data_IF_161237072455
#
_entry.id   IF_161237072455
#
_cell.length_a   1.000
_cell.length_b   1.000
_cell.length_c   1.000
_cell.angle_alpha   90.00
_cell.angle_beta   90.00
_cell.angle_gamma   90.00
#
_symmetry.space_group_name_H-M   'P 1'
#
loop_
_entity.id
_entity.type
_entity.pdbx_description
1 polymer ?
#
# COMPACT_ATOMS: atom_id res chain seq x y z
N UNK A 1 -14.80 -8.37 -6.43
CA UNK A 1 -14.75 -9.48 -5.70
C UNK A 1 -14.02 -9.22 -4.62
N UNK A 2 -13.88 -10.04 -3.64
CA UNK A 2 -13.16 -10.67 -2.09
C UNK A 2 -11.86 -11.21 -2.72
N UNK A 3 -10.80 -11.11 -1.81
CA UNK A 3 -9.48 -11.83 -1.44
C UNK A 3 -10.35 -13.39 -1.44
N UNK A 4 -11.18 -13.47 -0.73
CA UNK A 4 -12.18 -14.97 -0.33
C UNK A 4 -12.68 -15.59 -0.81
N UNK A 5 -13.17 -14.84 -2.46
CA UNK A 5 -14.00 -15.64 -3.19
C UNK A 5 -12.98 -16.13 -4.11
N UNK A 6 -12.08 -15.02 -4.58
CA UNK A 6 -10.99 -15.40 -5.47
C UNK A 6 -10.40 -17.15 -4.80
N UNK A 7 -9.77 -17.06 -3.97
CA UNK A 7 -9.35 -18.29 -3.38
C UNK A 7 -10.54 -19.26 -3.44
N UNK A 8 -11.95 -19.27 -3.22
CA UNK A 8 -12.68 -20.01 -2.52
C UNK A 8 -13.39 -20.59 -3.82
N UNK A 9 -13.10 -20.03 -4.70
CA UNK A 9 -13.92 -20.11 -6.21
C UNK A 9 -13.18 -20.11 -7.52
N UNK A 10 -11.65 -20.55 -7.41
CA UNK A 10 -10.80 -20.34 -7.97
C UNK A 10 -10.71 -19.29 -9.44
N UNK A 11 -11.14 -18.11 -8.99
CA UNK A 11 -11.33 -17.30 -9.85
C UNK A 11 -9.80 -15.94 -10.00
N UNK A 12 -9.43 -15.42 -10.94
CA UNK A 12 -8.36 -14.80 -11.54
C UNK A 12 -8.86 -13.55 -10.59
N UNK A 13 -7.13 -12.88 -10.05
CA UNK A 13 -7.18 -11.73 -8.91
C UNK A 13 -6.38 -10.94 -10.26
N UNK A 14 -6.86 -9.62 -10.78
CA UNK A 14 -6.03 -8.31 -10.73
C UNK A 14 -5.90 -7.49 -10.32
N UNK A 15 -4.91 -6.68 -9.79
CA UNK A 15 -4.88 -5.50 -9.14
C UNK A 15 -4.04 -3.89 -9.75
N UNK A 16 -3.75 -2.98 -9.98
CA UNK A 16 -3.29 -2.14 -10.52
C UNK A 16 -2.78 -1.06 -9.88
N UNK A 17 -1.64 -1.32 -10.22
CA UNK A 17 -0.55 -0.38 -9.61
C UNK A 17 -0.87 1.20 -10.38
N UNK A 18 -1.28 2.00 -9.88
CA UNK A 18 -1.74 3.55 -10.36
C UNK A 18 0.15 4.32 -9.65
N UNK A 19 0.62 4.95 -10.59
CA UNK A 19 1.76 5.50 -10.54
C UNK A 19 1.35 7.05 -9.52
N UNK A 20 -0.25 7.30 -9.25
CA UNK A 20 -0.31 8.53 -8.48
C UNK A 20 -1.50 8.14 -7.91
N UNK A 21 -2.00 8.53 -6.34
CA UNK A 21 -2.56 8.31 -5.42
C UNK A 21 -3.82 9.92 -5.41
N UNK A 22 -4.99 9.85 -4.92
CA UNK A 22 -5.58 11.14 -5.06
C UNK A 22 -4.63 11.81 -3.52
N UNK A 23 -4.94 13.24 -3.68
CA UNK A 23 -4.70 13.91 -2.09
C UNK A 23 -5.52 13.33 -0.93
N UNK A 24 -6.78 13.51 -1.30
CA UNK A 24 -7.49 12.63 -0.11
C UNK A 24 -6.69 10.99 0.31
N UNK A 25 -6.57 10.22 -0.66
CA UNK A 25 -6.23 8.81 0.07
C UNK A 25 -4.28 9.51 0.66
N UNK A 26 -3.79 10.18 0.15
CA UNK A 26 -2.30 10.57 0.90
C UNK A 26 -2.32 11.59 2.17
N UNK A 27 -3.47 12.11 2.03
CA UNK A 27 -3.50 12.86 3.16
C UNK A 27 -4.08 12.15 4.55
N UNK A 28 -4.98 10.79 3.86
CA UNK A 28 -5.25 9.89 5.07
C UNK A 28 -4.02 9.12 5.50
N UNK A 29 -2.91 8.62 4.50
CA UNK A 29 -2.20 7.78 4.84
C UNK A 29 -0.98 8.70 5.76
N UNK A 30 -1.04 9.94 5.38
CA UNK A 30 -0.31 10.40 5.80
C UNK A 30 -0.26 10.67 7.61
N UNK A 31 -2.22 10.70 8.31
CA UNK A 31 -2.66 11.18 9.68
C UNK A 31 -2.57 9.80 9.78
N UNK A 32 -2.68 8.40 9.51
CA UNK A 32 -2.32 7.43 10.28
C UNK A 32 -0.69 6.99 10.00
N UNK A 33 -0.34 7.20 9.13
CA UNK A 33 1.36 7.22 9.29
C UNK A 33 1.96 8.05 11.18
N UNK A 34 1.38 9.12 11.13
CA UNK A 34 1.65 9.91 12.26
C UNK A 34 0.74 9.34 13.63
N UNK A 35 -0.41 8.79 13.70
CA UNK A 35 -0.76 8.23 14.70
C UNK A 35 0.18 6.97 15.17
N UNK A 36 0.23 6.30 14.30
CA UNK A 36 1.25 5.06 15.08
C UNK A 36 2.24 5.27 14.90
N UNK A 37 3.03 6.46 15.01
CA UNK A 37 4.50 6.77 15.04
C UNK A 37 5.64 6.37 14.02
N UNK A 38 5.06 6.13 12.91
CA UNK A 38 5.60 4.85 11.96
C UNK A 38 7.26 5.48 11.56
N UNK A 39 7.86 5.02 11.77
CA UNK A 39 9.14 5.59 11.40
C UNK A 39 9.98 4.06 10.74
N UNK A 40 10.67 4.56 9.83
CA UNK A 40 12.12 3.57 8.92
C UNK A 40 11.49 2.24 8.72
N UNK A 41 10.46 2.13 8.47
CA UNK A 41 9.47 1.03 8.65
C UNK A 41 8.84 0.83 6.92
N UNK A 42 8.85 0.30 6.26
CA UNK A 42 7.70 -0.35 5.19
C UNK A 42 6.25 -0.62 6.17
N UNK A 43 5.20 0.01 5.45
CA UNK A 43 3.81 -0.06 6.05
C UNK A 43 2.53 -0.31 4.26
N UNK A 44 1.97 -0.97 4.83
CA UNK A 44 0.66 -1.35 3.66
C UNK A 44 -0.77 -0.66 4.74
N UNK A 45 -1.42 -0.02 4.09
CA UNK A 45 -2.56 0.57 4.33
C UNK A 45 -3.55 0.45 3.28
N UNK A 46 -4.29 -0.33 3.96
CA UNK A 46 -5.92 -0.34 3.07
C UNK A 46 -7.26 0.83 3.81
N UNK A 47 -7.79 1.12 2.41
CA UNK A 47 -8.86 1.55 2.59
C UNK A 47 -10.01 1.57 1.79
N UNK A 48 -11.00 1.85 2.42
CA UNK A 48 -12.54 1.88 1.43
C UNK A 48 -12.91 3.09 0.85
N UNK A 49 -12.67 3.54 -0.46
CA UNK A 49 -13.48 4.41 -0.62
C UNK A 49 -15.08 4.07 -0.85
N UNK A 50 -15.81 5.24 -0.38
CA UNK A 50 -17.14 4.84 -0.67
C UNK A 50 -17.65 5.83 -1.85
N UNK A 51 -19.18 5.49 -2.39
CA UNK A 51 -19.47 5.98 -3.69
C UNK A 51 -19.71 7.51 -3.06
N UNK A 52 -20.09 8.28 -1.77
CA UNK A 52 -19.78 9.34 -1.41
C UNK A 52 -18.43 9.97 -1.49
N UNK A 53 -17.42 9.11 -1.72
CA UNK A 53 -16.03 9.95 -1.36
C UNK A 53 -15.67 9.98 -0.29
N UNK A 54 -16.54 9.45 0.60
CA UNK A 54 -15.62 9.17 1.87
C UNK A 54 -14.16 7.82 1.81
N UNK A 55 -13.35 7.98 2.27
CA UNK A 55 -12.27 7.61 2.79
C UNK A 55 -12.65 6.60 4.08
N UNK A 56 -12.43 5.42 4.21
CA UNK A 56 -12.59 4.95 5.33
C UNK A 56 -11.12 4.03 5.69
N UNK A 57 -10.74 3.83 7.09
CA UNK A 57 -9.09 3.09 7.10
C UNK A 57 -10.03 1.70 7.28
N UNK A 58 -9.08 0.43 6.70
CA UNK A 58 -9.64 -0.89 6.65
C UNK A 58 -8.72 -1.28 7.85
N UNK A 59 -7.49 -1.27 7.47
CA UNK A 59 -6.15 -1.91 7.59
C UNK A 59 -5.24 -0.92 7.92
N UNK A 60 -4.21 -1.76 8.86
CA UNK A 60 -2.45 -1.03 8.44
C UNK A 60 -1.54 -2.11 9.30
N UNK A 61 -0.72 -2.08 8.64
CA UNK A 61 0.58 -2.90 8.51
C UNK A 61 2.11 -2.32 8.57
N UNK A 62 2.70 -2.80 9.11
CA UNK A 62 4.36 -2.39 9.72
C UNK A 62 4.95 -3.22 8.89
N UNK A 63 4.87 -3.34 7.56
CA UNK A 63 5.03 -4.79 6.98
C UNK A 63 5.10 -3.93 5.19
N UNK A 64 6.30 -4.69 4.06
CA UNK A 64 5.75 -4.43 2.64
C UNK A 64 4.43 -4.82 2.23
N UNK A 65 3.63 -4.76 1.33
CA UNK A 65 2.58 -5.33 0.86
C UNK A 65 2.83 -6.43 0.69
N UNK A 66 1.56 -7.56 0.19
CA UNK A 66 1.77 -9.24 0.47
C UNK A 66 1.85 -8.76 -1.10
N UNK A 67 2.06 -9.99 -1.68
CA UNK A 67 2.18 -10.99 -3.06
C UNK A 67 3.23 -10.25 -3.95
N UNK A 68 2.97 -9.79 -5.33
CA UNK A 68 3.88 -9.32 -6.41
C UNK A 68 3.50 -7.82 -6.41
N UNK A 69 3.16 -6.99 -4.89
CA UNK A 69 3.12 -5.73 -4.71
C UNK A 69 4.35 -5.25 -4.94
N UNK A 70 5.31 -5.10 -4.52
CA UNK A 70 6.81 -4.58 -4.31
C UNK A 70 7.41 -4.82 -5.70
N UNK A 71 7.48 -6.09 -6.31
CA UNK A 71 7.38 -6.39 -7.67
C UNK A 71 6.91 -5.11 -8.48
N UNK A 72 5.54 -4.63 -8.39
CA UNK A 72 4.87 -3.96 -9.26
C UNK A 72 5.49 -2.47 -9.34
N UNK A 73 5.60 -2.35 -7.92
CA UNK A 73 5.92 -0.93 -7.49
C UNK A 73 7.69 -0.88 -8.23
N UNK A 74 8.60 -1.89 -8.36
CA UNK A 74 9.48 -1.31 -8.69
C UNK A 74 9.60 -1.39 -10.31
N UNK A 75 8.51 -2.01 -10.67
CA UNK A 75 8.66 -2.08 -12.07
C UNK A 75 7.86 -1.14 -13.34
N UNK A 76 6.36 -0.34 -11.92
CA UNK A 76 6.14 0.64 -12.54
C UNK A 76 7.22 2.15 -12.35
N UNK A 77 7.90 2.04 -11.67
CA UNK A 77 8.50 3.42 -11.36
C UNK A 77 10.53 3.10 -11.88
N UNK A 78 10.88 1.65 -11.95
CA UNK A 78 11.90 1.52 -12.00
C UNK A 78 12.91 1.92 -11.35
N UNK A 79 12.43 1.66 -9.85
CA UNK A 79 13.21 1.29 -8.59
C UNK A 79 13.33 0.14 -7.76
N UNK A 80 14.32 0.22 -7.05
CA UNK A 80 14.33 -0.95 -6.29
C UNK A 80 13.87 -0.26 -4.46
N UNK A 81 12.69 -0.69 -4.31
CA UNK A 81 12.30 -0.17 -2.84
C UNK A 81 13.05 -0.86 -2.15
N UNK A 82 13.54 -2.43 -1.77
CA UNK A 82 14.15 -2.45 -1.06
C UNK A 82 15.67 -1.98 -0.51
N UNK A 83 16.24 -1.19 -1.59
CA UNK A 83 17.25 -0.82 -1.90
C UNK A 83 17.15 0.59 -1.39
N UNK A 84 16.20 1.45 -1.34
CA UNK A 84 15.33 2.64 -1.01
C UNK A 84 15.18 2.56 0.74
N UNK A 85 14.14 2.03 0.96
CA UNK A 85 13.96 1.22 2.36
C UNK A 85 15.58 1.39 3.11
N UNK A 86 16.42 0.47 2.83
CA UNK A 86 17.91 0.26 3.32
C UNK A 86 18.70 1.48 3.42
N UNK A 87 18.78 2.10 2.71
CA UNK A 87 19.28 3.81 2.26
C UNK A 87 18.89 4.52 3.50
N UNK A 88 17.52 3.86 3.49
CA UNK A 88 16.67 5.39 4.38
C UNK A 88 17.08 4.68 5.88
N UNK A 89 17.39 3.34 6.68
CA UNK A 89 17.44 2.72 7.57
C UNK A 89 18.79 2.44 8.01
N UNK A 90 19.90 2.82 6.99
CA UNK A 90 21.40 2.78 7.38
C UNK A 90 22.14 4.41 7.40
N UNK A 91 21.26 5.22 6.24
CA UNK A 91 22.26 6.60 6.20
C UNK A 91 21.28 7.76 7.04
N UNK A 92 20.62 7.56 7.65
CA UNK A 92 19.75 8.17 8.92
C UNK A 92 20.43 8.68 10.28
#
# INVERSE_FOLDING_TARGET
QSVMEVVNRDRHMSYTCFPEITPAIEEAGRKILMAFDVRERFFHIELFETRDKRIIALEVNMRPPGAWMTDAINYTFDIDVYAEWANMVVKD
#
